data_IF_401245544096
#
_entry.id   IF_401245544096
#
_cell.length_a   1.000
_cell.length_b   1.000
_cell.length_c   1.000
_cell.angle_alpha   90.00
_cell.angle_beta   90.00
_cell.angle_gamma   90.00
#
_symmetry.space_group_name_H-M   'P 1'
#
loop_
_entity.id
_entity.type
_entity.pdbx_description
1 polymer ?
#
# COMPACT_ATOMS: atom_id res chain seq x y z
N UNK A 1 -3.24 38.82 24.22
CA UNK A 1 -4.06 37.51 24.66
C UNK A 1 -5.28 37.84 25.47
N UNK A 2 -6.44 37.52 25.55
CA UNK A 2 -7.63 37.77 26.45
C UNK A 2 -7.91 36.67 27.58
N UNK A 3 -8.28 36.66 28.60
CA UNK A 3 -8.81 35.84 29.65
C UNK A 3 -9.22 34.38 29.05
N UNK A 4 -10.14 34.38 28.01
CA UNK A 4 -10.37 33.36 27.28
C UNK A 4 -9.06 32.76 27.22
N UNK A 5 -8.27 32.72 26.49
CA UNK A 5 -6.70 32.43 25.64
C UNK A 5 -6.07 31.68 27.02
N UNK A 6 -6.23 32.01 27.98
CA UNK A 6 -5.16 31.76 29.59
C UNK A 6 -5.98 30.69 29.81
N UNK A 7 -6.98 30.72 29.98
CA UNK A 7 -8.27 30.07 30.48
C UNK A 7 -7.75 28.27 29.66
N UNK A 8 -8.25 28.54 28.49
CA UNK A 8 -7.47 27.26 27.59
C UNK A 8 -6.23 27.04 27.82
N UNK A 9 -5.34 27.62 27.80
CA UNK A 9 -4.04 26.96 27.89
C UNK A 9 -4.13 26.01 29.03
N UNK A 10 -4.24 26.85 30.25
CA UNK A 10 -4.57 26.01 31.65
C UNK A 10 -5.01 24.41 31.33
N UNK A 11 -5.92 24.61 30.64
CA UNK A 11 -7.04 23.33 30.38
C UNK A 11 -6.18 22.58 29.50
N UNK A 12 -5.16 22.88 28.33
CA UNK A 12 -4.59 22.33 27.36
C UNK A 12 -3.03 21.59 28.25
N UNK A 13 -2.55 22.53 28.93
CA UNK A 13 -1.26 22.43 29.74
C UNK A 13 -1.62 21.37 30.88
N UNK A 14 -2.33 21.12 31.79
CA UNK A 14 -2.88 19.92 32.16
C UNK A 14 -3.45 18.63 31.90
N UNK A 15 -2.98 18.76 30.42
CA UNK A 15 -3.56 17.31 29.13
C UNK A 15 -2.22 17.07 28.99
N UNK A 16 -1.12 17.73 28.72
CA UNK A 16 0.27 17.73 28.46
C UNK A 16 0.95 16.20 29.34
N UNK A 17 1.45 15.20 28.58
CA UNK A 17 2.21 14.28 28.93
C UNK A 17 3.62 14.49 28.04
N UNK A 18 4.54 13.85 28.76
CA UNK A 18 6.06 13.60 27.66
C UNK A 18 5.90 14.45 26.92
N UNK A 19 5.72 15.93 27.39
CA UNK A 19 5.81 16.73 26.09
C UNK A 19 4.87 16.49 24.61
N UNK A 20 3.59 15.54 25.34
CA UNK A 20 3.09 15.03 23.85
C UNK A 20 1.19 15.76 24.47
N UNK A 21 1.07 16.46 23.52
CA UNK A 21 -0.88 16.74 23.70
C UNK A 21 -1.72 15.88 22.43
N UNK A 22 -2.97 15.25 23.02
CA UNK A 22 -3.78 15.12 22.01
C UNK A 22 -4.71 15.97 22.21
N UNK A 23 -5.42 16.34 20.68
CA UNK A 23 -7.05 17.27 20.91
C UNK A 23 -7.98 16.32 19.95
N UNK A 24 -9.13 16.39 20.42
CA UNK A 24 -9.87 14.82 20.04
C UNK A 24 -11.02 15.53 20.41
N UNK A 25 -11.81 15.24 19.18
CA UNK A 25 -13.40 15.66 19.26
C UNK A 25 -13.66 17.23 18.50
N UNK A 26 -14.89 17.40 18.12
CA UNK A 26 -15.16 18.40 17.25
C UNK A 26 -14.68 19.91 17.59
N UNK A 27 -13.39 19.88 17.15
CA UNK A 27 -12.72 21.23 18.35
C UNK A 27 -12.38 21.88 17.01
N UNK A 28 -12.71 23.09 17.33
CA UNK A 28 -12.37 24.68 16.38
C UNK A 28 -11.06 25.21 16.81
N UNK A 29 -9.93 24.63 16.03
CA UNK A 29 -9.18 25.32 16.00
C UNK A 29 -8.26 26.14 15.97
N UNK A 30 -9.24 27.54 15.15
CA UNK A 30 -9.31 28.51 15.28
C UNK A 30 -9.76 29.72 16.08
N UNK A 31 -10.03 29.23 17.09
CA UNK A 31 -10.60 29.49 18.27
C UNK A 31 -9.50 29.11 19.54
N UNK A 32 -8.51 28.35 19.16
CA UNK A 32 -7.53 27.71 19.54
C UNK A 32 -5.89 28.28 19.65
N UNK A 33 -6.15 29.93 19.37
CA UNK A 33 -4.85 30.71 18.72
C UNK A 33 -3.49 30.60 20.22
N UNK A 34 -3.90 30.25 20.92
CA UNK A 34 -2.74 29.89 22.21
C UNK A 34 -2.18 28.63 21.61
N UNK A 35 -2.41 27.50 20.85
CA UNK A 35 -1.23 26.37 20.70
C UNK A 35 0.48 26.79 20.86
N UNK A 36 0.46 27.84 20.02
CA UNK A 36 1.90 27.95 19.92
C UNK A 36 2.72 28.29 21.39
N UNK A 37 1.85 28.68 22.59
CA UNK A 37 1.79 29.14 23.73
C UNK A 37 2.52 27.53 24.37
N UNK A 38 2.32 26.61 24.04
CA UNK A 38 2.22 25.15 24.87
C UNK A 38 3.75 24.64 24.00
N UNK A 39 4.50 23.85 25.38
CA UNK A 39 5.95 23.35 24.94
C UNK A 39 5.51 21.70 24.83
N UNK A 40 5.12 21.45 23.56
CA UNK A 40 5.01 20.27 23.27
C UNK A 40 5.32 19.91 21.98
N UNK A 41 6.14 18.42 22.03
CA UNK A 41 6.72 18.03 21.03
C UNK A 41 6.02 16.98 19.76
N UNK A 42 5.10 16.45 20.73
CA UNK A 42 3.82 15.67 19.69
C UNK A 42 2.67 16.12 20.01
N UNK A 43 2.02 16.54 18.44
CA UNK A 43 0.39 16.97 18.59
C UNK A 43 -0.06 16.06 17.94
N UNK A 44 -1.40 15.08 18.50
CA UNK A 44 -2.17 14.36 18.05
C UNK A 44 -2.99 15.19 17.66
N UNK A 45 -3.94 15.38 16.86
CA UNK A 45 -5.16 15.62 16.24
C UNK A 45 -6.41 14.80 15.92
N UNK A 46 -7.14 14.52 16.06
CA UNK A 46 -8.06 13.88 15.84
C UNK A 46 -9.67 14.26 15.65
N UNK A 47 -10.63 14.38 14.24
CA UNK A 47 -11.71 15.00 14.49
C UNK A 47 -12.22 16.16 14.65
N UNK A 48 -10.79 17.22 14.33
CA UNK A 48 -10.49 18.79 14.71
C UNK A 48 -11.28 19.53 13.71
N UNK A 49 -11.10 21.01 13.38
CA UNK A 49 -11.21 21.85 12.27
C UNK A 49 -10.64 23.26 12.63
N UNK A 50 -10.23 23.35 11.39
CA UNK A 50 -9.95 24.78 11.02
C UNK A 50 -8.73 25.09 11.81
N UNK A 51 -7.71 23.82 11.64
CA UNK A 51 -6.37 24.11 11.97
C UNK A 51 -5.51 25.36 10.89
N UNK A 52 -4.48 26.23 11.33
CA UNK A 52 -3.62 27.14 10.50
C UNK A 52 -2.64 27.07 11.29
N UNK A 53 -1.60 26.35 10.66
CA UNK A 53 -0.48 25.87 11.09
C UNK A 53 0.38 27.16 11.59
N UNK A 54 0.23 28.46 11.04
CA UNK A 54 0.95 29.72 11.64
C UNK A 54 0.45 29.66 13.33
N UNK A 55 -0.62 28.65 13.94
CA UNK A 55 -0.51 28.77 15.24
C UNK A 55 -0.30 27.72 16.23
N UNK A 56 0.27 26.64 15.28
CA UNK A 56 1.21 25.54 15.94
C UNK A 56 2.50 25.46 16.51
N UNK A 57 2.71 25.03 17.82
CA UNK A 57 4.35 25.71 18.05
C UNK A 57 5.28 25.14 16.88
N UNK A 58 6.67 25.72 16.74
CA UNK A 58 7.50 25.81 16.07
C UNK A 58 8.40 24.52 16.49
N UNK A 59 8.58 24.08 17.63
CA UNK A 59 9.40 22.98 17.99
C UNK A 59 8.77 21.43 18.29
N UNK A 60 7.54 21.59 17.29
CA UNK A 60 6.83 20.25 17.04
C UNK A 60 7.78 19.33 15.85
N UNK A 61 8.09 18.18 16.74
CA UNK A 61 8.68 16.76 16.21
C UNK A 61 7.94 15.96 15.47
N UNK A 62 6.88 15.89 15.87
CA UNK A 62 5.99 14.73 15.52
C UNK A 62 4.59 15.75 15.40
N UNK A 63 3.29 15.56 14.45
CA UNK A 63 2.29 16.16 14.05
C UNK A 63 1.99 14.64 13.69
N UNK A 64 0.64 14.30 13.89
CA UNK A 64 -0.09 13.66 13.81
C UNK A 64 -1.61 14.40 13.54
N UNK A 65 -2.35 13.79 12.40
CA UNK A 65 -3.99 14.75 12.02
C UNK A 65 -4.93 13.34 11.16
N UNK A 66 -5.96 13.38 12.24
CA UNK A 66 -6.60 12.35 11.69
C UNK A 66 -7.94 13.18 11.79
N UNK A 67 -8.60 13.14 10.19
CA UNK A 67 -10.32 13.47 9.90
C UNK A 67 -10.03 15.34 10.51
N UNK A 68 -9.11 15.98 10.38
CA UNK A 68 -8.87 17.48 10.93
C UNK A 68 -9.50 18.34 10.06
N UNK A 69 -10.10 18.08 9.09
CA UNK A 69 -10.49 18.30 7.72
C UNK A 69 -9.38 19.74 7.18
N UNK A 70 -8.26 19.78 6.94
CA UNK A 70 -7.07 20.63 6.68
C UNK A 70 -7.18 21.11 5.23
N UNK A 71 -7.55 22.14 5.35
CA UNK A 71 -7.69 22.60 3.72
C UNK A 71 -6.30 23.10 2.90
N UNK A 72 -5.30 22.95 3.50
CA UNK A 72 -3.98 23.47 3.18
C UNK A 72 -3.01 23.45 4.07
N UNK A 73 -1.28 22.66 4.15
CA UNK A 73 -0.43 22.54 4.67
C UNK A 73 0.53 24.22 4.83
N UNK A 74 0.24 25.28 4.38
CA UNK A 74 0.59 26.24 4.25
C UNK A 74 1.30 27.15 5.77
N UNK A 75 2.97 26.99 5.65
CA UNK A 75 3.14 27.49 7.08
C UNK A 75 3.64 26.62 7.98
N UNK A 76 3.55 24.73 7.48
CA UNK A 76 3.90 23.66 8.17
C UNK A 76 5.42 23.94 7.89
N UNK A 77 6.06 24.61 6.92
CA UNK A 77 7.63 25.02 6.55
C UNK A 77 8.34 25.66 8.08
N UNK A 78 7.51 26.05 8.70
CA UNK A 78 8.14 26.69 9.54
C UNK A 78 8.22 25.82 11.27
N UNK A 79 7.70 24.48 11.12
CA UNK A 79 8.48 23.41 11.53
C UNK A 79 9.46 23.31 11.53
N UNK A 80 10.82 23.49 11.38
CA UNK A 80 12.39 23.31 11.48
C UNK A 80 12.80 22.22 11.80
N UNK A 81 11.84 21.78 12.88
CA UNK A 81 12.17 20.30 13.87
C UNK A 81 11.27 19.18 13.22
N UNK A 82 10.55 19.03 12.57
CA UNK A 82 9.56 17.95 12.14
C UNK A 82 10.19 16.83 11.58
N UNK A 83 10.08 15.87 12.27
CA UNK A 83 10.82 14.31 12.14
C UNK A 83 9.85 13.78 11.55
N UNK A 84 8.42 13.87 11.81
CA UNK A 84 7.66 12.68 11.79
C UNK A 84 6.34 13.48 11.03
N UNK A 85 5.76 13.55 10.10
CA UNK A 85 4.25 14.19 9.55
C UNK A 85 3.56 13.08 9.52
N UNK A 86 2.03 12.94 9.79
CA UNK A 86 0.83 11.79 9.26
C UNK A 86 -0.46 12.71 9.12
N UNK A 87 -0.66 12.48 7.83
CA UNK A 87 -1.64 13.82 7.73
C UNK A 87 -2.91 12.60 7.04
N UNK A 88 -3.75 12.61 7.18
CA UNK A 88 -5.09 11.70 6.79
C UNK A 88 -5.98 12.72 6.45
N UNK A 89 -5.85 13.52 5.35
CA UNK A 89 -6.94 14.33 5.15
C UNK A 89 -7.13 14.35 3.59
N UNK A 90 -8.52 14.34 3.06
CA UNK A 90 -8.94 14.21 1.56
C UNK A 90 -9.17 15.31 1.00
N UNK A 91 -8.88 16.88 0.99
CA UNK A 91 -8.57 17.40 0.57
C UNK A 91 -7.77 18.74 0.01
N UNK A 92 -6.54 18.01 0.85
CA UNK A 92 -5.11 19.39 0.67
C UNK A 92 -4.99 18.78 -1.02
N UNK A 93 -4.83 19.54 -1.71
CA UNK A 93 -4.27 19.70 -3.30
C UNK A 93 -2.94 19.90 -3.11
N UNK A 94 -2.23 21.23 -2.29
CA UNK A 94 -0.34 21.22 -2.50
C UNK A 94 -0.01 20.83 -1.28
N UNK A 95 1.02 19.62 -1.86
CA UNK A 95 1.67 18.92 -0.70
C UNK A 95 3.45 19.63 -0.86
N UNK A 96 3.66 20.60 -1.88
CA UNK A 96 4.72 20.78 -2.40
C UNK A 96 5.94 21.51 -1.10
N UNK A 97 4.57 22.27 -0.54
CA UNK A 97 5.28 23.37 0.84
C UNK A 97 5.61 21.97 2.11
N UNK A 98 6.13 21.11 1.69
CA UNK A 98 6.74 19.84 2.84
C UNK A 98 7.81 19.78 2.14
N UNK A 99 8.39 20.11 1.17
CA UNK A 99 9.77 19.84 0.52
C UNK A 99 11.20 20.68 1.52
N UNK A 100 10.29 21.52 2.01
CA UNK A 100 11.55 22.67 3.38
C UNK A 100 11.62 21.81 4.57
N UNK A 101 11.05 20.25 4.32
CA UNK A 101 11.28 20.12 5.73
C UNK A 101 11.70 18.93 5.84
N UNK A 102 13.46 18.87 5.20
CA UNK A 102 14.08 18.38 4.79
C UNK A 102 15.07 17.32 6.18
N UNK A 103 14.44 17.94 8.01
CA UNK A 103 14.52 16.70 8.72
C UNK A 103 13.76 15.56 8.29
N UNK A 104 12.59 15.41 7.92
CA UNK A 104 11.05 14.27 7.90
C UNK A 104 11.91 13.28 7.53
N UNK A 105 12.28 12.34 8.64
CA UNK A 105 12.22 10.74 8.91
C UNK A 105 11.05 9.97 7.98
N UNK A 106 10.00 10.20 8.78
CA UNK A 106 8.54 9.82 8.45
C UNK A 106 7.45 10.70 8.36
N UNK A 107 7.00 10.29 7.20
CA UNK A 107 5.69 10.85 5.94
C UNK A 107 4.55 9.73 5.27
N UNK A 108 3.78 10.12 6.22
CA UNK A 108 2.25 9.29 6.03
C UNK A 108 0.88 10.32 5.70
N UNK A 109 0.71 9.97 4.07
CA UNK A 109 -0.28 11.28 3.46
C UNK A 109 -1.43 10.33 3.06
N UNK A 110 -2.27 10.16 3.27
CA UNK A 110 -3.42 9.26 3.04
C UNK A 110 -5.04 10.55 2.82
N UNK A 111 -5.21 10.59 1.82
CA UNK A 111 -5.92 11.59 0.73
C UNK A 111 -5.83 11.69 -0.33
N UNK A 112 -6.98 12.10 -1.09
CA UNK A 112 -7.24 11.97 -2.55
C UNK A 112 -6.62 12.74 -3.60
N UNK A 113 -5.88 13.61 -3.31
CA UNK A 113 -5.16 14.71 -4.12
C UNK A 113 -3.86 14.91 -4.09
N UNK A 114 -2.93 13.67 -3.76
CA UNK A 114 -1.75 13.48 -4.13
C UNK A 114 -1.22 12.89 -5.00
N UNK A 115 -0.48 13.63 -6.01
CA UNK A 115 -0.64 13.06 -7.72
C UNK A 115 1.07 13.13 -8.19
N UNK A 116 1.32 14.15 -7.22
CA UNK A 116 2.94 14.36 -7.92
C UNK A 116 3.75 14.36 -6.81
N UNK A 117 4.74 13.07 -6.91
CA UNK A 117 6.06 13.19 -5.17
C UNK A 117 7.21 13.79 -5.88
N UNK A 118 7.61 14.74 -7.04
CA UNK A 118 8.97 15.54 -7.09
C UNK A 118 9.11 16.02 -5.70
N UNK A 119 8.09 16.76 -4.66
CA UNK A 119 8.54 17.47 -3.50
C UNK A 119 9.63 16.39 -2.46
N UNK A 120 9.27 14.99 -3.00
CA UNK A 120 10.57 13.70 -2.17
C UNK A 120 11.78 14.16 -2.32
N UNK A 121 11.73 14.53 -3.43
CA UNK A 121 13.22 15.06 -3.98
C UNK A 121 14.13 15.45 -2.78
N UNK A 122 14.02 16.23 -2.09
CA UNK A 122 14.68 16.60 -0.88
C UNK A 122 14.67 16.48 0.04
N UNK A 123 13.87 15.43 0.46
CA UNK A 123 13.75 14.84 1.75
C UNK A 123 14.33 13.65 2.17
N UNK A 124 15.56 13.65 1.79
CA UNK A 124 16.82 12.74 2.12
C UNK A 124 17.18 11.98 2.95
N UNK A 125 16.20 11.93 3.89
CA UNK A 125 16.01 11.28 4.86
C UNK A 125 15.16 10.30 5.60
N UNK A 126 14.41 10.46 4.77
CA UNK A 126 13.25 9.51 4.63
C UNK A 126 13.35 8.69 4.98
N UNK A 127 13.13 7.38 5.81
CA UNK A 127 12.97 6.74 6.55
C UNK A 127 12.05 5.42 6.55
N UNK A 128 10.66 5.86 6.66
CA UNK A 128 9.30 5.60 6.63
C UNK A 128 8.32 6.45 5.67
N UNK A 129 7.73 5.95 4.50
CA UNK A 129 6.99 6.64 3.65
C UNK A 129 5.90 5.90 3.47
N UNK A 130 4.13 6.29 3.20
CA UNK A 130 3.07 5.64 3.27
C UNK A 130 2.12 6.73 2.50
N UNK A 131 1.73 6.13 1.66
CA UNK A 131 0.39 7.08 0.74
C UNK A 131 -0.57 5.99 0.34
N UNK A 132 -1.91 6.57 0.66
CA UNK A 132 -2.87 6.10 -0.08
C UNK A 132 -3.68 6.91 -1.32
N UNK A 133 -2.65 7.06 -2.49
CA UNK A 133 -4.05 7.69 -3.31
C UNK A 133 -3.78 7.37 -4.91
N UNK A 134 -5.09 6.94 -5.17
CA UNK A 134 -5.15 6.26 -6.75
C UNK A 134 -4.77 7.20 -8.00
N UNK A 135 -4.21 8.59 -7.47
CA UNK A 135 -3.86 9.39 -8.61
C UNK A 135 -2.67 9.32 -8.31
N UNK A 136 -1.60 8.58 -7.48
CA UNK A 136 -0.36 8.75 -7.96
C UNK A 136 -0.18 7.47 -8.99
N UNK A 137 0.65 8.29 -10.03
CA UNK A 137 1.04 7.32 -11.19
C UNK A 137 2.63 6.91 -11.64
N UNK A 138 3.62 7.72 -11.13
CA UNK A 138 4.72 7.39 -10.94
C UNK A 138 5.41 8.10 -9.66
N UNK A 139 5.74 7.22 -8.89
CA UNK A 139 6.63 7.34 -7.72
C UNK A 139 8.33 7.53 -8.00
N UNK A 140 9.14 7.39 -9.29
CA UNK A 140 10.34 7.94 -9.21
C UNK A 140 11.00 8.51 -8.45
N UNK A 141 10.09 9.58 -7.86
CA UNK A 141 11.00 10.51 -6.81
C UNK A 141 11.23 10.22 -6.08
N UNK A 142 11.05 9.09 -5.28
CA UNK A 142 11.63 8.14 -4.32
C UNK A 142 12.78 7.59 -4.59
N UNK A 143 12.77 7.17 -5.46
CA UNK A 143 14.36 6.28 -6.32
C UNK A 143 15.90 6.93 -5.21
N UNK A 144 16.14 8.04 -5.14
CA UNK A 144 16.77 8.56 -4.80
C UNK A 144 16.88 8.42 -2.93
N UNK A 145 15.69 7.97 -2.35
CA UNK A 145 15.74 7.82 -0.91
C UNK A 145 16.42 6.88 -0.36
N UNK A 146 17.78 6.81 -0.07
CA UNK A 146 18.61 5.56 0.22
C UNK A 146 18.45 5.34 1.54
N UNK A 147 18.14 5.89 2.37
CA UNK A 147 17.58 5.85 3.60
C UNK A 147 15.92 4.64 3.90
N UNK A 148 15.42 5.02 3.13
CA UNK A 148 14.08 4.26 3.50
C UNK A 148 14.16 2.98 3.08
N UNK A 149 13.34 2.27 4.71
CA UNK A 149 13.76 1.15 4.83
C UNK A 149 12.58 0.51 4.50
N UNK A 150 10.52 1.40 5.44
CA UNK A 150 9.46 1.22 5.13
C UNK A 150 8.78 2.27 3.95
N UNK A 151 8.18 1.27 3.25
CA UNK A 151 7.48 1.62 1.89
C UNK A 151 5.95 1.41 1.78
N UNK A 152 5.15 1.42 2.56
CA UNK A 152 3.69 1.42 2.02
C UNK A 152 3.02 2.46 0.42
N UNK A 153 2.46 1.46 -0.32
CA UNK A 153 2.04 2.27 -1.63
C UNK A 153 0.31 1.03 -1.71
N UNK A 154 -0.15 0.85 -0.33
CA UNK A 154 -1.74 -0.05 -0.73
C UNK A 154 -2.43 1.14 -1.66
N UNK A 155 -3.48 0.53 -2.43
CA UNK A 155 -4.37 0.86 -3.13
C UNK A 155 -4.14 2.30 -3.75
N UNK A 156 -2.40 2.37 -4.39
CA UNK A 156 -2.62 3.70 -5.27
C UNK A 156 -2.96 3.13 -6.77
N UNK A 157 -2.69 1.72 -7.28
CA UNK A 157 -2.99 1.29 -8.57
C UNK A 157 -1.58 1.48 -9.18
N UNK A 158 -0.93 1.14 -8.58
CA UNK A 158 0.86 1.40 -9.42
C UNK A 158 1.53 0.09 -9.81
N UNK A 159 1.44 0.07 -10.29
CA UNK A 159 1.82 -1.54 -11.57
C UNK A 159 3.57 -0.73 -11.69
N UNK A 160 4.12 0.01 -12.29
CA UNK A 160 5.76 -0.13 -12.60
C UNK A 160 6.37 -0.04 -11.90
N UNK A 161 6.98 -1.07 -10.95
CA UNK A 161 8.18 -0.85 -10.00
C UNK A 161 9.45 -0.87 -10.04
N UNK A 162 9.61 -0.23 -11.38
CA UNK A 162 10.81 -0.04 -11.44
C UNK A 162 11.64 0.67 -10.38
N UNK A 163 10.91 2.36 -10.03
CA UNK A 163 11.81 2.66 -8.90
C UNK A 163 12.07 2.65 -7.41
N UNK A 164 11.57 1.35 -7.32
CA UNK A 164 12.39 0.62 -6.20
C UNK A 164 13.26 -0.30 -6.47
N UNK A 165 14.50 -0.01 -7.68
CA UNK A 165 15.18 -0.99 -7.92
C UNK A 165 16.18 -0.31 -7.12
N UNK A 166 16.50 0.70 -6.45
CA UNK A 166 17.37 1.50 -6.11
C UNK A 166 17.50 1.27 -4.47
N UNK A 167 16.34 0.96 -3.95
CA UNK A 167 16.10 1.05 -2.65
C UNK A 167 16.34 0.18 -2.14
N UNK A 168 17.63 -0.54 -2.13
CA UNK A 168 18.08 -1.28 -1.42
C UNK A 168 18.08 -1.68 0.25
N UNK A 169 17.95 -0.23 0.66
CA UNK A 169 17.88 -0.56 2.27
C UNK A 169 16.41 -0.79 2.58
N UNK A 170 15.39 -1.10 1.65
CA UNK A 170 13.92 -1.49 1.80
C UNK A 170 13.76 -2.90 2.81
N UNK A 171 13.28 -2.86 4.08
CA UNK A 171 12.67 -4.04 5.01
C UNK A 171 11.22 -4.34 5.00
N UNK A 172 10.71 -3.47 4.49
CA UNK A 172 9.15 -3.20 4.83
C UNK A 172 8.60 -3.03 3.62
N UNK A 173 7.79 -3.75 2.80
CA UNK A 173 7.22 -2.56 1.80
C UNK A 173 5.80 -3.45 1.42
N UNK A 174 4.73 -2.50 1.34
CA UNK A 174 3.46 -2.98 1.04
C UNK A 174 2.86 -2.73 -0.16
N UNK A 175 2.39 -3.40 -0.95
CA UNK A 175 1.25 -3.25 -2.98
C UNK A 175 0.50 -3.47 -2.61
N UNK A 176 -0.28 -3.68 -1.33
CA UNK A 176 -1.94 -4.36 -1.58
C UNK A 176 -2.62 -3.80 -2.36
N UNK A 177 -3.16 -4.64 -3.03
CA UNK A 177 -4.91 -4.16 -4.11
C UNK A 177 -4.18 -3.03 -5.12
N UNK A 178 -2.83 -3.09 -5.99
CA UNK A 178 -2.66 -2.13 -6.60
C UNK A 178 -2.56 -2.41 -8.19
N UNK A 179 -2.89 -3.89 -8.28
CA UNK A 179 -3.43 -5.06 -9.79
C UNK A 179 -2.19 -4.84 -10.50
N UNK A 180 -0.56 -5.42 -9.87
CA UNK A 180 0.33 -5.71 -10.06
C UNK A 180 0.82 -7.04 -10.85
N UNK A 181 1.34 -7.28 -11.94
CA UNK A 181 1.19 -8.25 -12.59
C UNK A 181 2.83 -9.02 -12.69
N UNK A 182 3.64 -8.38 -12.66
CA UNK A 182 5.01 -8.39 -12.78
C UNK A 182 5.45 -7.93 -11.61
N UNK A 183 6.32 -8.49 -10.85
CA UNK A 183 6.98 -8.85 -9.54
C UNK A 183 8.89 -8.86 -9.74
N UNK A 184 9.22 -8.72 -11.00
CA UNK A 184 11.20 -9.14 -11.38
C UNK A 184 11.95 -8.00 -10.67
N UNK A 185 11.19 -6.72 -10.11
CA UNK A 185 12.36 -5.37 -9.86
C UNK A 185 12.14 -6.12 -8.07
N UNK A 186 11.47 -7.16 -7.45
CA UNK A 186 11.48 -7.28 -6.33
C UNK A 186 12.62 -7.88 -5.56
N UNK A 187 13.44 -9.16 -6.79
CA UNK A 187 14.80 -9.92 -6.80
C UNK A 187 16.30 -9.01 -5.80
N UNK A 188 15.76 -6.91 -6.20
CA UNK A 188 17.03 -6.83 -6.09
C UNK A 188 16.39 -6.16 -4.73
N UNK A 189 15.89 -6.26 -3.14
CA UNK A 189 14.95 -5.84 -2.71
C UNK A 189 15.72 -7.03 -1.60
N UNK A 190 16.83 -7.16 -1.08
CA UNK A 190 17.21 -8.35 -0.61
C UNK A 190 17.07 -7.99 1.16
N UNK A 191 16.99 -7.06 1.18
CA UNK A 191 17.24 -6.69 3.06
C UNK A 191 15.40 -7.27 3.51
N UNK A 192 14.54 -7.24 2.41
CA UNK A 192 13.04 -7.51 3.16
C UNK A 192 12.88 -8.34 3.81
N UNK A 193 12.64 -7.86 4.80
CA UNK A 193 11.63 -8.43 5.95
C UNK A 193 10.18 -9.41 6.41
N UNK A 194 9.38 -8.25 5.30
CA UNK A 194 8.08 -8.29 5.37
C UNK A 194 7.82 -7.66 3.80
N UNK A 195 6.83 -8.45 3.07
CA UNK A 195 6.08 -8.25 2.08
C UNK A 195 5.43 -8.17 2.18
N UNK A 196 4.09 -7.59 1.52
CA UNK A 196 2.19 -7.78 1.32
C UNK A 196 2.26 -7.61 0.08
N UNK A 197 1.33 -8.41 -0.84
CA UNK A 197 1.52 -8.05 -2.20
C UNK A 197 0.46 -8.92 -2.52
N UNK A 198 -0.66 -8.85 -1.29
CA UNK A 198 -2.27 -9.56 -1.65
C UNK A 198 -3.10 -8.33 -2.63
N UNK A 199 -4.22 -9.05 -3.18
CA UNK A 199 -5.25 -8.62 -3.96
C UNK A 199 -4.70 -7.80 -5.61
N UNK A 200 -3.32 -8.91 -6.16
CA UNK A 200 -2.91 -8.43 -7.14
C UNK A 200 -3.05 -9.51 -8.26
N UNK A 201 -2.57 -9.43 -8.95
CA UNK A 201 -2.60 -10.38 -10.30
C UNK A 201 -1.40 -11.31 -10.82
N UNK A 202 -0.54 -10.92 -9.60
CA UNK A 202 0.96 -11.67 -9.94
C UNK A 202 0.61 -13.31 -9.91
N UNK A 203 1.40 -14.03 -11.17
CA UNK A 203 1.59 -15.44 -11.77
C UNK A 203 2.49 -16.13 -11.13
N UNK A 204 3.98 -14.77 -11.55
CA UNK A 204 5.57 -15.20 -11.34
C UNK A 204 5.85 -14.81 -10.03
N UNK A 205 5.86 -16.04 -9.10
CA UNK A 205 7.33 -15.56 -7.85
C UNK A 205 8.28 -15.86 -7.56
N UNK A 206 8.90 -16.42 -8.86
CA UNK A 206 10.64 -16.48 -8.61
C UNK A 206 11.56 -15.50 -8.65
N UNK A 207 11.02 -14.33 -8.55
CA UNK A 207 12.05 -12.86 -8.46
C UNK A 207 12.02 -13.04 -6.44
N UNK A 208 11.06 -14.05 -6.17
CA UNK A 208 11.23 -14.04 -4.39
C UNK A 208 12.13 -14.97 -4.03
N UNK A 209 12.52 -15.40 -4.58
CA UNK A 209 14.18 -16.60 -4.58
C UNK A 209 14.94 -16.17 -3.70
N UNK A 210 15.35 -15.00 -3.96
CA UNK A 210 16.42 -14.77 -3.09
C UNK A 210 16.31 -13.42 -1.97
N UNK A 211 15.25 -13.52 -1.47
CA UNK A 211 14.58 -13.09 -0.23
C UNK A 211 14.97 -13.61 0.91
N UNK A 212 16.32 -14.14 1.67
CA UNK A 212 15.96 -15.30 2.08
C UNK A 212 16.19 -14.52 3.98
N UNK A 213 16.17 -12.95 3.94
CA UNK A 213 15.91 -12.58 5.32
C UNK A 213 14.05 -12.41 5.32
N UNK A 214 13.49 -13.11 4.27
CA UNK A 214 11.72 -12.66 4.69
C UNK A 214 11.10 -13.41 5.62
N UNK A 215 10.45 -12.44 6.86
CA UNK A 215 10.19 -13.08 8.14
C UNK A 215 8.52 -13.57 7.47
N UNK A 216 7.70 -12.28 6.90
CA UNK A 216 6.33 -12.13 6.88
C UNK A 216 6.10 -12.16 5.34
N UNK A 217 5.30 -12.91 4.09
CA UNK A 217 4.80 -12.75 3.76
C UNK A 217 3.55 -12.95 2.64
N UNK A 218 2.55 -11.92 2.40
CA UNK A 218 1.23 -11.99 2.27
C UNK A 218 1.32 -12.01 0.54
N UNK A 219 0.27 -13.32 -0.15
CA UNK A 219 0.27 -13.14 -1.77
C UNK A 219 -1.21 -13.83 -1.72
N UNK A 220 -1.78 -13.26 -0.89
CA UNK A 220 -3.43 -13.47 -1.00
C UNK A 220 -4.31 -13.11 -2.20
N UNK A 221 -4.68 -13.77 -2.90
CA UNK A 221 -5.84 -13.07 -4.15
C UNK A 221 -5.01 -12.58 -5.10
N UNK A 222 -4.01 -13.50 -5.42
CA UNK A 222 -3.70 -13.16 -6.85
C UNK A 222 -3.77 -14.87 -7.40
N UNK A 223 -2.76 -14.86 -8.46
CA UNK A 223 -2.95 -15.94 -9.65
C UNK A 223 -1.72 -16.98 -9.67
N UNK A 224 -1.26 -17.17 -8.56
CA UNK A 224 -0.28 -18.36 -8.44
C UNK A 224 -0.11 -19.64 -8.51
N UNK A 225 0.02 -20.32 -9.09
CA UNK A 225 0.36 -21.89 -9.63
C UNK A 225 1.25 -22.47 -8.94
N UNK A 226 2.41 -22.38 -8.73
CA UNK A 226 3.69 -22.66 -7.80
C UNK A 226 4.50 -22.28 -7.11
N UNK A 227 5.22 -22.89 -5.96
CA UNK A 227 5.34 -22.40 -4.52
C UNK A 227 7.21 -22.36 -4.54
N UNK A 228 7.38 -22.82 -5.66
CA UNK A 228 9.08 -23.77 -5.83
C UNK A 228 9.93 -22.43 -5.46
N UNK A 229 9.82 -20.99 -6.01
CA UNK A 229 10.58 -20.04 -5.14
C UNK A 229 10.17 -19.65 -3.92
N UNK A 230 10.02 -20.09 -2.98
CA UNK A 230 9.74 -20.35 -1.78
C UNK A 230 10.50 -20.76 -0.89
N UNK A 231 10.60 -21.79 -1.67
CA UNK A 231 11.71 -23.32 -0.82
C UNK A 231 12.76 -22.98 0.07
N UNK A 232 13.86 -22.23 -0.52
CA UNK A 232 14.87 -21.21 0.28
C UNK A 232 14.46 -20.33 1.45
N UNK A 233 13.42 -19.77 1.48
CA UNK A 233 12.85 -18.78 2.90
C UNK A 233 13.06 -19.20 3.99
N UNK A 234 14.07 -20.00 4.31
CA UNK A 234 13.52 -20.97 5.48
C UNK A 234 13.06 -20.06 7.27
N UNK A 235 13.77 -18.71 6.70
CA UNK A 235 13.00 -17.85 8.42
C UNK A 235 11.50 -17.45 8.03
N UNK A 236 10.95 -17.77 7.00
CA UNK A 236 9.80 -17.68 6.77
C UNK A 236 8.56 -17.97 7.91
N UNK A 237 8.08 -17.26 8.80
CA UNK A 237 7.15 -17.79 9.49
C UNK A 237 5.42 -17.07 9.38
N UNK A 238 5.20 -15.85 8.80
CA UNK A 238 4.01 -15.81 9.11
C UNK A 238 4.06 -15.68 7.20
N UNK A 239 2.85 -16.29 6.73
CA UNK A 239 2.59 -16.59 5.35
C UNK A 239 1.53 -16.58 5.21
N UNK A 240 0.51 -15.78 4.08
CA UNK A 240 -0.66 -15.95 3.45
C UNK A 240 -0.18 -16.27 1.90
N UNK A 241 -0.96 -17.57 1.35
CA UNK A 241 -1.07 -17.79 -0.05
C UNK A 241 -2.65 -18.28 -0.36
N UNK A 242 -3.81 -17.93 0.62
CA UNK A 242 -4.91 -18.29 0.22
C UNK A 242 -5.24 -17.80 -1.19
N UNK A 243 -6.53 -18.11 -2.06
CA UNK A 243 -7.03 -17.59 -2.76
C UNK A 243 -5.98 -17.24 -4.59
N UNK A 244 -5.33 -18.27 -4.29
CA UNK A 244 -4.63 -18.28 -5.26
C UNK A 244 -4.92 -19.91 -6.08
N UNK A 245 -4.19 -20.20 -6.66
CA UNK A 245 -4.12 -21.97 -7.62
C UNK A 245 -3.38 -22.83 -7.48
N UNK A 246 -2.53 -22.51 -6.38
CA UNK A 246 -1.32 -24.29 -6.33
C UNK A 246 -1.98 -25.02 -6.04
N UNK A 247 -1.55 -26.10 -6.23
CA UNK A 247 -1.69 -27.49 -6.34
C UNK A 247 -0.90 -28.29 -5.49
N UNK A 248 0.19 -27.87 -5.67
CA UNK A 248 1.36 -28.43 -4.94
C UNK A 248 2.13 -27.88 -4.45
N UNK A 249 2.35 -28.00 -2.68
CA UNK A 249 2.80 -27.42 -1.32
C UNK A 249 4.44 -28.07 -1.16
N UNK A 250 4.62 -29.33 -2.02
CA UNK A 250 5.79 -30.33 -1.59
C UNK A 250 6.70 -29.24 -1.65
N UNK A 251 6.89 -28.02 -2.43
CA UNK A 251 8.33 -27.64 -2.55
C UNK A 251 8.37 -26.58 -1.47
N UNK A 252 7.33 -26.23 -0.82
CA UNK A 252 7.19 -25.55 1.19
C UNK A 252 7.18 -26.06 2.40
N UNK A 253 7.11 -27.55 2.19
CA UNK A 253 6.91 -28.89 3.46
C UNK A 253 8.13 -28.54 4.79
N UNK A 254 9.13 -28.13 4.40
CA UNK A 254 10.20 -27.61 5.47
C UNK A 254 9.93 -26.00 5.88
N UNK A 255 8.72 -25.29 5.56
CA UNK A 255 9.54 -24.10 6.22
C UNK A 255 8.79 -24.12 7.69
N UNK A 256 8.92 -23.80 8.60
CA UNK A 256 8.49 -24.13 9.96
C UNK A 256 6.75 -23.13 10.42
N UNK A 257 5.89 -23.69 10.23
CA UNK A 257 4.80 -23.32 10.52
C UNK A 257 4.00 -22.68 9.47
N UNK A 258 3.74 -23.54 8.26
CA UNK A 258 3.05 -23.85 6.72
C UNK A 258 1.20 -23.47 7.69
N UNK A 259 0.64 -22.28 7.68
CA UNK A 259 -0.72 -22.30 8.03
C UNK A 259 -1.65 -23.70 7.91
N UNK A 260 -2.06 -24.52 8.24
CA UNK A 260 -3.45 -25.39 7.89
C UNK A 260 -4.01 -24.61 6.73
N UNK A 261 -4.36 -23.26 6.63
CA UNK A 261 -5.06 -23.04 5.89
C UNK A 261 -4.41 -23.14 4.07
N UNK A 262 -3.13 -23.06 4.07
CA UNK A 262 -2.42 -23.58 2.64
C UNK A 262 -2.84 -24.96 1.93
N UNK A 263 -3.26 -25.62 2.91
CA UNK A 263 -3.84 -27.08 2.60
C UNK A 263 -4.95 -27.45 1.77
N UNK A 264 -5.81 -26.37 1.88
CA UNK A 264 -6.88 -26.14 1.51
C UNK A 264 -7.21 -26.46 -0.01
N UNK A 265 -7.38 -27.72 -0.93
CA UNK A 265 -7.58 -27.87 -2.26
C UNK A 265 -8.34 -26.89 -2.63
N UNK A 266 -7.75 -26.78 -4.03
CA UNK A 266 -8.25 -26.12 -4.99
C UNK A 266 -9.64 -26.38 -5.29
N UNK A 267 -10.90 -25.18 -5.20
CA UNK A 267 -11.92 -25.58 -5.29
C UNK A 267 -12.38 -26.23 -6.94
N UNK A 268 -12.87 -27.13 -7.41
CA UNK A 268 -13.09 -27.26 -9.00
C UNK A 268 -13.15 -26.05 -9.86
N UNK A 269 -13.88 -25.19 -9.26
CA UNK A 269 -13.62 -23.66 -10.04
C UNK A 269 -12.23 -23.48 -10.22
N UNK A 270 -10.99 -23.63 -9.12
CA UNK A 270 -9.74 -22.92 -9.51
C UNK A 270 -8.87 -24.19 -10.48
N UNK A 271 -9.32 -25.41 -10.33
CA UNK A 271 -8.92 -26.70 -11.21
C UNK A 271 -9.09 -26.12 -12.84
N UNK A 272 -10.33 -25.70 -12.72
CA UNK A 272 -10.93 -25.25 -14.20
C UNK A 272 -9.97 -24.31 -14.25
N UNK A 273 -10.01 -22.87 -13.86
CA UNK A 273 -9.32 -22.03 -14.16
C UNK A 273 -7.95 -22.44 -14.65
N UNK A 274 -7.18 -23.34 -13.46
CA UNK A 274 -5.71 -23.41 -13.72
C UNK A 274 -5.57 -23.97 -14.90
N UNK A 275 -6.57 -24.99 -15.24
CA UNK A 275 -6.40 -25.77 -16.94
C UNK A 275 -6.26 -24.59 -17.55
N UNK A 276 -7.46 -23.35 -17.98
CA UNK A 276 -7.33 -22.49 -18.90
C UNK A 276 -6.10 -22.13 -18.46
N UNK A 277 -5.49 -21.34 -17.84
CA UNK A 277 -4.57 -20.52 -17.83
C UNK A 277 -3.17 -21.45 -18.15
N UNK A 278 -3.20 -22.76 -17.44
CA UNK A 278 -1.75 -23.81 -18.02
C UNK A 278 -1.86 -23.47 -19.83
N UNK A 279 -3.59 -24.15 -20.32
CA UNK A 279 -3.23 -24.52 -21.81
C UNK A 279 -2.95 -22.87 -22.62
N UNK A 280 -3.25 -21.84 -21.98
CA UNK A 280 -2.94 -20.33 -22.42
C UNK A 280 -1.11 -20.31 -22.86
N UNK A 281 -0.91 -20.77 -21.07
CA UNK A 281 0.87 -20.84 -21.19
C UNK A 281 1.62 -22.03 -22.30
N UNK A 282 0.87 -22.89 -22.13
CA UNK A 282 1.26 -23.92 -23.13
C UNK A 282 1.40 -23.84 -23.86
N UNK A 283 0.45 -23.35 -24.77
CA UNK A 283 0.43 -22.86 -26.24
C UNK A 283 1.07 -21.83 -26.93
N UNK A 284 1.55 -20.85 -26.02
CA UNK A 284 1.93 -19.44 -26.47
C UNK A 284 3.62 -19.40 -26.64
N UNK A 285 4.30 -19.41 -27.33
CA UNK A 285 6.17 -19.19 -27.76
C UNK A 285 6.31 -18.14 -27.34
N UNK A 286 5.43 -17.05 -27.48
CA UNK A 286 5.55 -15.58 -27.21
C UNK A 286 5.37 -15.23 -27.12
N UNK A 287 5.99 -14.02 -26.17
CA UNK A 287 5.65 -13.10 -24.58
C UNK A 287 3.96 -11.97 -24.63
N UNK A 288 4.42 -11.55 -26.17
CA UNK A 288 3.13 -10.79 -26.62
C UNK A 288 2.21 -11.31 -27.09
N UNK A 289 1.73 -12.96 -26.76
CA UNK A 289 0.11 -13.41 -27.16
C UNK A 289 -0.07 -13.60 -25.52
N UNK A 290 0.87 -13.86 -24.61
CA UNK A 290 0.71 -13.92 -22.94
C UNK A 290 0.39 -12.83 -22.96
N UNK A 291 0.84 -11.17 -23.19
CA UNK A 291 0.40 -10.04 -22.34
C UNK A 291 -0.79 -9.73 -23.43
N UNK A 292 -2.09 -10.14 -24.30
CA UNK A 292 -2.95 -9.66 -24.74
C UNK A 292 -3.92 -10.40 -24.13
N UNK A 293 -3.28 -12.01 -23.82
CA UNK A 293 -4.69 -12.65 -23.08
C UNK A 293 -4.75 -12.56 -21.71
N UNK A 294 -3.77 -12.05 -20.81
CA UNK A 294 -3.98 -12.04 -19.67
C UNK A 294 -4.20 -10.30 -19.81
N UNK A 295 -3.80 -9.52 -20.24
CA UNK A 295 -4.81 -8.00 -20.38
C UNK A 295 -6.13 -8.16 -20.56
N UNK A 296 -6.61 -9.09 -21.53
CA UNK A 296 -7.83 -9.13 -21.81
C UNK A 296 -8.69 -9.61 -20.45
N UNK A 297 -8.07 -10.94 -19.58
CA UNK A 297 -8.28 -11.82 -18.21
C UNK A 297 -8.53 -10.78 -17.38
N UNK A 298 -7.77 -9.59 -17.10
CA UNK A 298 -7.14 -8.28 -16.57
C UNK A 298 -8.20 -7.40 -16.55
N UNK A 299 -8.73 -6.61 -17.80
CA UNK A 299 -9.75 -5.62 -18.48
C UNK A 299 -10.96 -6.41 -17.62
N UNK A 300 -11.53 -7.51 -17.62
CA UNK A 300 -12.56 -7.67 -17.49
C UNK A 300 -12.49 -8.14 -15.66
N UNK A 301 -11.54 -8.46 -14.97
CA UNK A 301 -11.58 -8.55 -14.03
C UNK A 301 -11.35 -6.83 -13.21
N UNK A 302 -10.48 -6.01 -13.70
CA UNK A 302 -10.94 -4.71 -13.08
C UNK A 302 -12.17 -3.71 -13.58
N UNK A 303 -13.01 -4.28 -14.47
CA UNK A 303 -13.82 -3.51 -14.79
C UNK A 303 -14.79 -4.18 -13.57
N UNK A 304 -14.81 -5.76 -12.83
CA UNK A 304 -15.48 -6.00 -12.16
C UNK A 304 -15.18 -5.27 -10.59
N UNK A 305 -13.92 -5.03 -10.48
CA UNK A 305 -13.16 -4.32 -9.85
C UNK A 305 -14.17 -2.70 -9.15
N UNK A 306 -13.56 -1.96 -10.16
CA UNK A 306 -14.02 -0.56 -10.16
C UNK A 306 -15.74 -0.13 -9.75
N UNK A 307 -16.52 -1.67 -10.41
CA UNK A 307 -18.16 -0.79 -9.97
C UNK A 307 -18.62 -0.87 -8.21
N UNK A 308 -17.75 -1.32 -8.05
CA UNK A 308 -17.92 -1.91 -6.67
C UNK A 308 -17.33 -1.39 -5.43
N UNK A 309 -18.16 -1.02 -4.42
CA UNK A 309 -17.64 0.06 -3.07
C UNK A 309 -16.73 -1.04 -2.23
N UNK A 310 -15.80 -1.04 -1.64
CA UNK A 310 -14.85 -2.16 -1.27
C UNK A 310 -14.84 -1.94 0.43
N UNK A 311 -15.18 -3.45 0.71
CA UNK A 311 -14.95 -4.13 2.23
C UNK A 311 -14.82 -5.48 1.54
N UNK A 312 -14.20 -6.31 2.59
CA UNK A 312 -13.47 -7.29 3.00
C UNK A 312 -14.54 -8.75 2.38
N UNK A 313 -15.93 -8.66 2.60
CA UNK A 313 -16.83 -9.56 2.82
C UNK A 313 -17.53 -9.49 0.74
N UNK A 314 -17.72 -8.40 0.25
CA UNK A 314 -17.77 -8.01 -0.92
C UNK A 314 -16.47 -8.40 -1.88
N UNK A 315 -15.13 -8.26 -1.66
CA UNK A 315 -14.23 -8.69 -2.46
C UNK A 315 -13.93 -10.16 -2.52
N UNK A 316 -14.83 -11.11 -1.87
CA UNK A 316 -15.04 -12.36 -2.09
C UNK A 316 -16.09 -12.70 -2.80
N UNK A 317 -16.80 -12.04 -2.73
CA UNK A 317 -18.31 -12.47 -3.33
C UNK A 317 -18.07 -12.07 -4.77
N UNK A 318 -17.09 -10.96 -4.98
CA UNK A 318 -16.98 -10.30 -6.16
C UNK A 318 -15.68 -10.75 -7.28
N UNK A 319 -14.69 -11.70 -6.59
CA UNK A 319 -14.20 -12.46 -6.95
C UNK A 319 -14.34 -13.81 -7.31
N UNK A 320 -15.65 -14.17 -6.23
CA UNK A 320 -16.30 -15.43 -6.94
C UNK A 320 -17.42 -15.31 -8.36
N UNK A 321 -18.12 -13.62 -8.83
CA UNK A 321 -18.06 -13.30 -9.87
C UNK A 321 -17.16 -13.24 -10.99
N UNK A 322 -16.45 -12.95 -10.90
CA UNK A 322 -15.03 -12.72 -11.79
C UNK A 322 -14.80 -14.07 -12.40
N UNK A 323 -14.27 -15.11 -11.30
CA UNK A 323 -13.96 -16.66 -11.61
C UNK A 323 -15.39 -17.03 -12.29
N UNK A 324 -16.70 -16.93 -11.95
CA UNK A 324 -17.91 -17.21 -13.08
C UNK A 324 -17.89 -16.46 -14.17
N UNK A 325 -17.86 -15.60 -14.23
CA UNK A 325 -17.83 -14.63 -15.76
C UNK A 325 -16.53 -14.93 -16.43
N UNK A 326 -15.86 -15.43 -16.16
CA UNK A 326 -14.08 -15.65 -16.88
C UNK A 326 -14.95 -16.94 -17.27
N UNK A 327 -15.74 -18.08 -16.28
CA UNK A 327 -16.36 -19.06 -16.53
C UNK A 327 -16.88 -19.23 -17.85
N UNK A 328 -17.94 -18.33 -17.58
CA UNK A 328 -18.89 -18.12 -18.63
C UNK A 328 -18.02 -17.97 -20.40
N UNK A 329 -16.94 -16.88 -20.12
CA UNK A 329 -16.49 -16.72 -21.76
C UNK A 329 -15.66 -18.09 -21.98
N UNK A 330 -15.16 -18.65 -21.33
CA UNK A 330 -14.54 -19.53 -22.08
C UNK A 330 -15.03 -20.45 -22.43
N UNK A 331 -16.82 -21.48 -21.62
CA UNK A 331 -17.43 -21.94 -22.10
C UNK A 331 -18.41 -21.67 -23.57
N UNK A 332 -18.06 -20.27 -23.75
CA UNK A 332 -18.79 -19.86 -24.88
C UNK A 332 -17.13 -20.06 -26.49
N UNK A 333 -16.49 -19.73 -25.62
CA UNK A 333 -15.32 -19.79 -26.80
C UNK A 333 -15.04 -21.61 -27.48
N UNK A 334 -14.94 -22.69 -26.23
CA UNK A 334 -15.51 -23.91 -26.62
C UNK A 334 -16.44 -24.19 -27.68
N UNK A 335 -17.56 -23.60 -27.65
CA UNK A 335 -18.98 -23.69 -28.21
C UNK A 335 -18.45 -23.58 -29.68
N UNK A 336 -17.60 -22.51 -30.06
CA UNK A 336 -17.35 -21.51 -31.20
C UNK A 336 -16.37 -22.26 -31.86
N UNK A 337 -15.21 -22.99 -31.11
CA UNK A 337 -14.23 -23.97 -31.68
C UNK A 337 -14.88 -25.25 -32.15
N UNK A 338 -16.10 -25.10 -31.81
CA UNK A 338 -16.88 -27.07 -32.05
C UNK A 338 -17.50 -26.66 -33.06
N UNK A 339 -17.96 -25.25 -33.10
CA UNK A 339 -18.43 -25.09 -34.75
C UNK A 339 -18.18 -24.85 -35.75
N UNK A 340 -16.57 -24.53 -35.87
CA UNK A 340 -15.66 -24.51 -36.33
C UNK A 340 -14.87 -25.61 -37.19
N UNK A 341 -15.09 -26.06 -36.33
CA UNK A 341 -14.64 -27.84 -36.62
C UNK A 341 -15.72 -29.35 -37.07
N UNK A 342 -16.76 -28.56 -37.09
CA UNK A 342 -18.00 -29.23 -38.03
C UNK A 342 -18.33 -28.58 -39.28
#
# INVERSE_FOLDING_TARGET
>A
MNEYDESMIEKYRGKIQNKSLGIAGDVNLKSVKFLQALDVQTLNLYNCHGLEFKYVPTNITNLISYDCKIQTLMGIQQMKQLEALTVNEIDIQDYHVIQDIVKLKKLHLFGKGINDLEFLRSLAYLENVAFTSKTIKDFSALSNLHYLTELSLNETMIKNLTPLKQLKGLEHLELWNNGIEEISIIQYLTNLTYLQLGFNFIVDIQPLSRLTYLKSLYLSNNLILQVNALQNLIDLNNFDLEYNFITDFSPIQNIKHTPQYCNKKPTHKQLRLQKALNSIYSTSEDANTLGKQSAFIYSKYDKIRQDTHFTIKLAATNFNIFVDEIQRLFARQDKYDEQLLQ
#
